data_IF_158287805106
#
_entry.id   IF_158287805106
#
_cell.length_a   1.000
_cell.length_b   1.000
_cell.length_c   1.000
_cell.angle_alpha   90.00
_cell.angle_beta   90.00
_cell.angle_gamma   90.00
#
_symmetry.space_group_name_H-M   'P 1'
#
loop_
_entity.id
_entity.type
_entity.pdbx_description
1 polymer ?
#
# COMPACT_ATOMS: atom_id res chain seq x y z
N UNK A 1 9.78 -0.71 -9.62
CA UNK A 1 10.90 -1.03 -9.33
C UNK A 1 11.63 -0.65 -10.12
N UNK A 2 12.58 -0.16 -10.57
CA UNK A 2 13.50 -0.51 -11.57
C UNK A 2 14.56 -1.44 -11.44
N UNK A 3 14.70 -2.34 -13.05
CA UNK A 3 15.17 -3.60 -12.47
C UNK A 3 16.89 -3.14 -12.73
N UNK A 4 17.28 -3.57 -11.58
CA UNK A 4 19.02 -3.59 -11.21
C UNK A 4 20.10 -3.14 -12.97
N UNK A 5 19.58 -3.97 -13.28
CA UNK A 5 20.58 -4.13 -14.97
C UNK A 5 20.03 -2.57 -15.56
N UNK A 6 19.28 -1.81 -15.45
CA UNK A 6 19.00 -0.47 -15.90
C UNK A 6 20.46 0.28 -15.38
N UNK A 7 20.23 0.12 -13.95
CA UNK A 7 21.21 0.97 -13.20
C UNK A 7 23.11 0.98 -13.85
N UNK A 8 22.99 -0.29 -13.54
CA UNK A 8 24.57 -0.93 -13.97
C UNK A 8 25.12 -0.13 -15.36
N UNK A 9 24.42 -0.19 -16.19
CA UNK A 9 24.56 0.52 -17.78
C UNK A 9 24.55 2.28 -17.54
N UNK A 10 24.36 2.42 -16.55
CA UNK A 10 23.95 4.29 -16.36
C UNK A 10 25.59 5.11 -16.66
N UNK A 11 26.14 5.92 -17.17
CA UNK A 11 27.27 6.48 -17.59
C UNK A 11 27.59 6.85 -16.26
N UNK A 12 28.81 7.11 -15.80
CA UNK A 12 28.93 7.79 -14.83
C UNK A 12 28.82 7.50 -13.20
N UNK A 13 28.01 6.03 -13.17
CA UNK A 13 27.63 5.74 -11.87
C UNK A 13 28.95 4.88 -11.43
N UNK A 14 29.99 4.85 -10.08
CA UNK A 14 30.78 3.79 -9.67
C UNK A 14 30.33 3.56 -8.90
N UNK A 15 28.91 1.95 -9.16
CA UNK A 15 28.42 1.29 -8.12
C UNK A 15 29.45 0.45 -7.53
N UNK A 16 29.53 0.10 -5.58
CA UNK A 16 30.55 -0.51 -5.19
C UNK A 16 29.48 -2.08 -5.53
N UNK A 17 30.34 -2.75 -5.51
CA UNK A 17 29.93 -4.42 -5.47
C UNK A 17 29.30 -4.89 -4.73
N UNK A 18 29.08 -4.55 -3.38
CA UNK A 18 28.58 -4.93 -2.39
C UNK A 18 28.01 -4.34 -2.01
N UNK A 19 27.29 -3.16 -2.09
CA UNK A 19 26.13 -2.60 -2.66
C UNK A 19 24.89 -3.11 -3.50
N UNK A 20 25.51 -3.75 -4.79
CA UNK A 20 24.79 -4.43 -5.66
C UNK A 20 24.33 -5.35 -5.31
N UNK A 21 25.35 -6.00 -4.61
CA UNK A 21 24.79 -8.06 -3.73
C UNK A 21 23.68 -7.87 -2.86
N UNK A 22 23.88 -6.43 -1.97
CA UNK A 22 22.83 -6.19 -1.47
C UNK A 22 21.57 -5.72 -1.21
N UNK A 23 21.10 -5.04 -2.85
CA UNK A 23 20.11 -5.05 -3.60
C UNK A 23 19.46 -6.16 -3.87
N UNK A 24 20.58 -6.79 -4.04
CA UNK A 24 19.82 -8.43 -4.92
C UNK A 24 19.59 -9.15 -3.81
N UNK A 25 20.03 -9.43 -2.50
CA UNK A 25 20.03 -10.32 -1.53
C UNK A 25 18.60 -9.97 -1.07
N UNK A 26 18.29 -8.78 -0.93
CA UNK A 26 16.93 -7.75 -0.36
C UNK A 26 15.81 -8.40 -1.53
N UNK A 27 15.86 -8.23 -3.29
CA UNK A 27 15.02 -8.46 -3.96
C UNK A 27 14.70 -10.00 -4.34
N UNK A 28 15.65 -10.81 -3.53
CA UNK A 28 15.67 -12.31 -3.55
C UNK A 28 15.08 -12.99 -1.82
N UNK A 29 15.09 -11.89 -0.90
CA UNK A 29 14.22 -12.62 -0.09
C UNK A 29 13.28 -12.81 0.52
N UNK A 30 12.76 -12.95 -0.11
CA UNK A 30 11.16 -13.81 -0.71
C UNK A 30 11.80 -15.50 -0.58
N UNK A 31 10.37 -16.28 -0.53
CA UNK A 31 10.76 -17.67 0.09
C UNK A 31 10.87 -17.76 -1.14
N UNK A 32 12.21 -18.78 -0.84
CA UNK A 32 13.35 -19.62 -2.08
C UNK A 32 13.56 -18.51 -3.07
N UNK A 33 13.73 -17.64 -2.93
CA UNK A 33 14.36 -16.69 -4.10
C UNK A 33 15.88 -16.66 -4.24
N UNK A 34 16.30 -17.49 -3.30
CA UNK A 34 17.77 -17.43 -3.10
C UNK A 34 18.33 -18.78 -4.11
N UNK A 35 17.30 -19.59 -3.96
CA UNK A 35 17.80 -20.89 -3.94
C UNK A 35 17.41 -21.29 -5.27
N UNK A 36 16.27 -20.61 -5.88
CA UNK A 36 15.70 -20.55 -7.25
C UNK A 36 16.41 -20.10 -8.36
N UNK A 37 16.65 -18.46 -8.21
CA UNK A 37 17.84 -17.47 -8.69
C UNK A 37 18.96 -17.68 -8.48
N UNK A 38 20.01 -17.91 -9.22
CA UNK A 38 21.53 -17.64 -9.24
C UNK A 38 22.06 -16.61 -9.95
N UNK A 39 22.57 -15.62 -8.70
CA UNK A 39 22.79 -14.32 -9.81
C UNK A 39 24.30 -14.04 -10.03
N UNK A 40 25.02 -14.10 -10.58
CA UNK A 40 26.21 -13.67 -10.78
C UNK A 40 26.95 -11.94 -11.05
N UNK A 41 27.52 -11.40 -10.62
CA UNK A 41 28.13 -9.99 -10.60
C UNK A 41 29.33 -10.27 -11.44
N UNK A 42 29.52 -9.60 -12.71
CA UNK A 42 31.06 -9.56 -13.21
C UNK A 42 31.72 -8.35 -13.08
N UNK A 43 32.78 -7.73 -13.32
CA UNK A 43 33.58 -6.58 -13.38
C UNK A 43 34.28 -6.58 -14.34
N UNK A 44 34.13 -5.87 -15.78
CA UNK A 44 34.53 -5.41 -16.54
C UNK A 44 36.05 -5.11 -16.42
N UNK A 45 36.86 -5.72 -16.64
CA UNK A 45 38.43 -5.04 -16.60
C UNK A 45 38.95 -3.39 -16.94
N UNK A 46 38.19 -3.66 -18.08
CA UNK A 46 38.65 -2.92 -18.87
C UNK A 46 37.79 -1.77 -18.92
N UNK A 47 36.67 -1.26 -18.70
CA UNK A 47 35.74 -0.31 -18.37
C UNK A 47 35.75 -0.17 -16.64
N UNK A 48 35.82 -1.14 -15.96
CA UNK A 48 35.34 -1.13 -14.77
C UNK A 48 33.80 -1.14 -14.36
N UNK A 49 33.15 -1.55 -15.35
CA UNK A 49 31.51 -1.47 -15.58
C UNK A 49 30.95 -2.63 -14.50
N UNK A 50 30.21 -2.63 -13.82
CA UNK A 50 29.41 -3.56 -13.08
C UNK A 50 28.59 -4.27 -14.41
N UNK A 51 28.43 -5.86 -13.93
CA UNK A 51 27.45 -6.66 -14.78
C UNK A 51 27.18 -7.78 -14.39
N UNK A 52 25.78 -7.96 -14.54
CA UNK A 52 25.65 -8.64 -13.54
C UNK A 52 24.29 -9.89 -15.01
N UNK A 53 24.55 -11.09 -14.65
CA UNK A 53 24.16 -12.32 -14.92
C UNK A 53 22.91 -13.30 -13.75
N UNK A 54 21.70 -13.59 -14.37
CA UNK A 54 21.38 -14.37 -13.62
C UNK A 54 20.41 -16.01 -14.47
N UNK A 55 20.65 -16.86 -14.12
CA UNK A 55 19.80 -18.06 -14.34
C UNK A 55 18.86 -18.57 -13.35
N UNK A 56 18.30 -19.15 -13.77
CA UNK A 56 16.86 -19.88 -12.72
C UNK A 56 17.50 -21.33 -12.49
N UNK A 57 17.77 -21.64 -11.72
CA UNK A 57 18.23 -23.08 -11.23
C UNK A 57 17.01 -24.17 -11.36
N UNK A 58 17.35 -24.81 -12.51
CA UNK A 58 16.27 -25.78 -13.23
C UNK A 58 16.16 -27.01 -11.90
N UNK A 59 16.93 -27.54 -11.23
CA UNK A 59 17.16 -28.41 -10.25
C UNK A 59 15.98 -28.38 -9.19
N UNK A 60 16.51 -26.94 -9.12
CA UNK A 60 15.93 -26.01 -7.22
C UNK A 60 14.64 -25.87 -7.71
N UNK A 61 14.49 -25.58 -9.20
CA UNK A 61 12.81 -24.82 -9.72
C UNK A 61 11.99 -26.38 -9.85
N UNK A 62 12.43 -27.44 -10.33
CA UNK A 62 11.61 -28.34 -10.49
C UNK A 62 11.49 -28.72 -8.86
N UNK A 63 12.57 -29.36 -7.74
CA UNK A 63 12.47 -29.81 -7.02
C UNK A 63 11.43 -29.32 -5.92
N UNK A 64 11.43 -27.45 -6.04
CA UNK A 64 10.61 -26.80 -5.33
C UNK A 64 9.08 -26.85 -5.82
N UNK A 65 8.59 -27.76 -7.18
CA UNK A 65 7.16 -27.39 -7.87
C UNK A 65 7.01 -28.78 -7.40
N UNK A 66 7.63 -29.72 -7.46
CA UNK A 66 7.29 -31.23 -7.43
C UNK A 66 7.01 -31.82 -6.09
N UNK A 67 7.89 -31.43 -4.92
CA UNK A 67 8.68 -31.87 -3.66
C UNK A 67 7.77 -31.37 -2.43
N UNK A 68 8.16 -29.63 -2.67
CA UNK A 68 8.10 -28.73 -1.78
C UNK A 68 6.44 -27.72 -2.07
N UNK A 69 6.20 -27.51 -2.40
CA UNK A 69 4.67 -26.79 -3.24
C UNK A 69 3.79 -27.88 -3.21
N UNK A 70 3.23 -28.44 -2.43
CA UNK A 70 2.08 -29.25 -2.36
C UNK A 70 1.37 -28.89 -3.41
N UNK A 71 0.08 -29.45 -3.62
CA UNK A 71 -1.17 -29.67 -4.58
C UNK A 71 -1.97 -28.85 -3.65
N UNK A 72 -2.50 -27.46 -4.62
CA UNK A 72 -3.58 -26.85 -3.82
C UNK A 72 -4.52 -27.03 -4.72
N UNK A 73 -5.89 -27.23 -3.64
CA UNK A 73 -7.07 -27.35 -4.60
C UNK A 73 -8.00 -26.43 -4.43
N UNK A 74 -8.51 -25.74 -5.17
CA UNK A 74 -9.82 -24.74 -5.32
C UNK A 74 -11.11 -25.26 -6.01
N UNK A 75 -11.94 -25.22 -5.16
CA UNK A 75 -13.03 -25.27 -5.33
C UNK A 75 -14.32 -24.63 -5.49
N UNK A 76 -15.16 -24.29 -6.85
CA UNK A 76 -15.17 -23.45 -7.31
C UNK A 76 -17.24 -23.84 -7.44
N UNK A 77 -18.17 -22.99 -7.31
CA UNK A 77 -19.71 -23.01 -7.70
C UNK A 77 -20.03 -22.24 -9.00
N UNK A 78 -18.48 -21.79 -9.90
CA UNK A 78 -18.78 -21.03 -10.92
C UNK A 78 -18.30 -21.49 -11.88
N UNK A 79 -19.13 -22.35 -12.87
CA UNK A 79 -19.15 -22.88 -13.87
C UNK A 79 -18.45 -22.27 -15.09
N UNK A 80 -18.82 -21.07 -15.39
CA UNK A 80 -19.04 -20.45 -15.99
C UNK A 80 -17.70 -19.58 -16.02
N UNK A 81 -16.99 -19.55 -15.27
CA UNK A 81 -15.78 -18.92 -15.41
C UNK A 81 -14.14 -19.46 -15.78
N UNK A 82 -13.58 -18.81 -16.26
CA UNK A 82 -12.35 -19.42 -16.70
C UNK A 82 -11.19 -20.25 -15.91
N UNK A 83 -10.40 -21.16 -15.76
CA UNK A 83 -9.65 -21.11 -14.61
C UNK A 83 -8.45 -20.36 -14.15
N UNK A 84 -8.54 -19.69 -15.08
CA UNK A 84 -7.55 -18.25 -15.16
C UNK A 84 -8.21 -17.01 -14.13
N UNK A 85 -9.47 -17.05 -14.22
CA UNK A 85 -10.19 -16.07 -13.68
C UNK A 85 -11.19 -16.36 -12.02
N UNK A 86 -10.64 -17.89 -12.18
CA UNK A 86 -10.78 -18.63 -10.60
C UNK A 86 -9.54 -18.37 -9.74
N UNK A 87 -8.40 -19.00 -10.58
CA UNK A 87 -6.86 -18.84 -9.69
C UNK A 87 -6.89 -17.26 -9.48
N UNK A 88 -7.03 -16.27 -10.22
CA UNK A 88 -7.08 -14.70 -9.94
C UNK A 88 -7.70 -14.64 -8.80
N UNK A 89 -9.22 -15.06 -8.38
CA UNK A 89 -10.00 -14.22 -7.50
C UNK A 89 -9.45 -14.87 -6.02
N UNK A 90 -9.07 -16.32 -6.39
CA UNK A 90 -8.76 -16.48 -5.23
C UNK A 90 -7.32 -16.26 -4.67
N UNK A 91 -6.08 -15.56 -5.68
CA UNK A 91 -5.28 -15.31 -5.21
C UNK A 91 -5.82 -13.59 -4.41
N UNK A 92 -6.69 -13.00 -5.13
CA UNK A 92 -7.64 -12.00 -4.59
C UNK A 92 -7.98 -11.75 -3.33
N UNK A 93 -8.31 -13.40 -2.70
CA UNK A 93 -8.37 -13.46 -1.28
C UNK A 93 -7.78 -12.57 -0.11
N UNK A 94 -6.85 -12.70 -0.12
CA UNK A 94 -5.92 -12.11 0.92
C UNK A 94 -6.16 -10.71 0.70
N UNK A 95 -6.80 -9.95 -0.17
CA UNK A 95 -7.32 -8.43 -0.40
C UNK A 95 -8.82 -8.46 0.54
N UNK A 96 -9.60 -9.30 0.23
CA UNK A 96 -11.07 -9.68 0.91
C UNK A 96 -10.67 -9.29 2.52
N UNK A 97 -9.37 -10.38 3.06
CA UNK A 97 -9.38 -10.69 4.54
C UNK A 97 -8.91 -9.24 5.27
N UNK A 98 -7.79 -8.82 3.82
CA UNK A 98 -7.24 -7.03 4.69
C UNK A 98 -8.45 -6.41 4.96
N UNK A 99 -9.22 -6.35 4.41
CA UNK A 99 -10.51 -5.26 4.22
C UNK A 99 -11.46 -5.64 5.57
N UNK A 100 -11.74 -6.76 5.34
CA UNK A 100 -12.45 -7.71 6.70
C UNK A 100 -11.50 -7.12 8.12
N UNK A 101 -10.22 -7.42 8.12
CA UNK A 101 -9.35 -7.18 9.57
C UNK A 101 -9.49 -5.24 9.43
N UNK A 102 -9.69 -4.31 8.58
CA UNK A 102 -9.62 -3.11 8.63
C UNK A 102 -10.93 -2.64 9.23
N UNK A 103 -11.99 -3.26 8.67
CA UNK A 103 -13.62 -3.52 9.58
C UNK A 103 -13.84 -3.35 10.67
N UNK A 104 -13.03 -4.69 10.98
CA UNK A 104 -13.07 -5.09 12.26
C UNK A 104 -11.69 -3.55 13.39
N UNK A 105 -11.04 -2.95 12.95
CA UNK A 105 -9.80 -2.15 13.58
C UNK A 105 -11.00 -1.45 14.26
N UNK A 106 -10.61 -1.65 15.81
CA UNK A 106 -12.03 -0.53 16.73
C UNK A 106 -10.95 0.96 16.71
N UNK A 107 -9.80 1.30 15.63
CA UNK A 107 -9.76 2.83 15.69
C UNK A 107 -9.82 3.39 15.39
N UNK A 108 -10.41 2.84 13.91
CA UNK A 108 -10.73 3.59 12.90
C UNK A 108 -12.37 3.06 12.40
N UNK A 109 -12.49 1.94 11.99
CA UNK A 109 -13.53 1.59 11.09
C UNK A 109 -14.61 0.72 12.21
N UNK A 110 -14.52 0.55 13.62
CA UNK A 110 -14.71 -0.10 14.63
C UNK A 110 -15.97 -0.94 14.41
N UNK A 111 -16.39 -1.73 13.51
CA UNK A 111 -17.66 -2.35 13.58
C UNK A 111 -17.45 -3.23 14.82
N UNK A 112 -16.32 -3.61 15.35
CA UNK A 112 -16.06 -4.07 16.60
C UNK A 112 -15.04 -3.30 17.67
N UNK A 113 -15.86 -3.17 18.63
CA UNK A 113 -16.90 -4.03 19.83
C UNK A 113 -18.51 -2.87 19.48
N UNK A 114 -19.11 -3.94 19.56
CA UNK A 114 -20.50 -3.22 19.03
C UNK A 114 -21.11 -2.77 20.43
N UNK A 115 -21.75 -1.60 20.56
CA UNK A 115 -22.77 -2.01 21.93
C UNK A 115 -24.15 -1.28 21.79
N UNK A 116 -24.57 -1.68 20.90
CA UNK A 116 -25.88 -1.18 20.50
C UNK A 116 -26.64 -2.95 20.68
N UNK A 117 -28.13 -2.79 21.37
CA UNK A 117 -28.77 -4.30 21.36
C UNK A 117 -29.66 -4.68 20.41
N UNK A 118 -30.18 -3.37 19.75
CA UNK A 118 -31.39 -3.83 18.80
C UNK A 118 -30.85 -3.75 17.39
N UNK A 119 -31.58 -5.19 16.34
CA UNK A 119 -30.93 -5.04 14.87
C UNK A 119 -31.28 -4.05 14.27
N UNK A 120 -32.12 -3.27 14.49
CA UNK A 120 -32.04 -2.13 13.86
C UNK A 120 -30.54 -1.24 13.79
N UNK A 121 -30.44 -0.76 15.43
CA UNK A 121 -29.25 -0.11 15.63
C UNK A 121 -27.78 -0.52 15.01
N UNK A 122 -28.14 -2.13 14.97
CA UNK A 122 -27.03 -2.74 14.60
C UNK A 122 -26.26 -2.71 13.18
N UNK A 123 -27.51 -3.09 12.45
CA UNK A 123 -27.45 -2.40 10.74
C UNK A 123 -27.17 -1.54 10.55
N UNK A 124 -27.91 -0.02 11.36
CA UNK A 124 -27.09 1.03 10.83
C UNK A 124 -25.95 1.21 11.53
N UNK A 125 -25.11 0.79 12.53
CA UNK A 125 -23.88 1.21 12.82
C UNK A 125 -23.10 0.16 11.68
N UNK A 126 -23.41 -0.62 11.49
CA UNK A 126 -22.62 -1.43 10.49
C UNK A 126 -22.41 -0.57 9.48
N UNK A 127 -23.52 -0.36 8.52
CA UNK A 127 -23.74 0.81 7.17
C UNK A 127 -22.97 1.63 7.31
N UNK A 128 -22.91 2.61 8.71
CA UNK A 128 -21.93 3.44 8.77
C UNK A 128 -20.49 3.44 8.94
N UNK A 129 -20.15 2.19 9.26
CA UNK A 129 -18.57 1.46 9.23
C UNK A 129 -18.53 1.25 7.95
N UNK A 130 -19.49 0.60 6.70
CA UNK A 130 -19.54 0.13 5.80
C UNK A 130 -19.19 1.61 4.79
N UNK A 131 -19.83 2.35 4.74
CA UNK A 131 -19.29 3.92 4.35
C UNK A 131 -17.90 4.19 4.19
N UNK A 132 -18.01 4.35 6.00
CA UNK A 132 -16.31 4.99 6.45
C UNK A 132 -15.12 3.74 5.53
N UNK A 133 -15.18 2.98 5.68
CA UNK A 133 -14.15 1.96 5.01
C UNK A 133 -14.15 2.24 3.36
N UNK A 134 -14.96 2.64 3.15
CA UNK A 134 -15.45 3.10 1.50
C UNK A 134 -14.75 3.93 1.07
N UNK A 135 -14.92 4.97 1.82
CA UNK A 135 -14.10 6.39 2.20
C UNK A 135 -12.72 6.67 2.32
N UNK A 136 -12.18 5.72 3.26
CA UNK A 136 -10.83 5.30 3.23
C UNK A 136 -10.16 4.96 1.85
N UNK A 137 -10.87 3.66 1.60
CA UNK A 137 -10.22 3.61 0.30
C UNK A 137 -10.33 4.01 -1.10
N UNK A 138 -11.13 5.03 -0.75
CA UNK A 138 -10.98 6.10 -2.12
C UNK A 138 -10.06 7.24 -1.26
N UNK A 139 -10.02 7.57 -0.57
CA UNK A 139 -8.15 8.16 0.20
C UNK A 139 -7.17 7.81 -0.29
N UNK A 140 -7.28 5.98 0.25
CA UNK A 140 -5.67 5.57 0.01
C UNK A 140 -5.50 5.72 -1.64
N UNK A 141 -6.44 5.17 -2.32
CA UNK A 141 -6.68 5.37 -4.08
C UNK A 141 -5.67 6.71 -4.41
N UNK A 142 -6.36 7.71 -3.83
CA UNK A 142 -6.03 9.12 -4.12
C UNK A 142 -4.53 9.63 -3.40
N UNK A 143 -4.33 9.43 -2.57
CA UNK A 143 -3.08 9.65 -2.01
C UNK A 143 -1.57 8.89 -2.69
N UNK A 144 -2.08 7.48 -2.96
CA UNK A 144 -1.25 6.72 -3.71
C UNK A 144 -0.65 7.29 -5.46
N UNK A 145 -2.28 7.93 -5.78
CA UNK A 145 -2.22 8.64 -6.76
C UNK A 145 -1.09 10.08 -6.85
N UNK A 146 -1.05 10.67 -5.66
CA UNK A 146 -0.80 11.71 -5.31
C UNK A 146 1.04 11.66 -5.29
N UNK A 147 1.26 10.09 -4.95
CA UNK A 147 2.56 9.80 -4.89
C UNK A 147 2.92 9.11 -3.20
N UNK A 148 1.89 9.34 -2.36
CA UNK A 148 1.83 8.87 -0.84
C UNK A 148 1.58 7.76 -0.67
N UNK A 149 2.20 6.65 -0.83
CA UNK A 149 1.63 5.16 -0.71
C UNK A 149 1.27 4.62 0.62
N UNK A 150 0.67 5.50 1.41
CA UNK A 150 0.26 5.02 3.12
C UNK A 150 -0.94 3.97 3.29
N UNK A 151 -0.59 3.29 4.05
CA UNK A 151 -1.43 2.49 4.67
C UNK A 151 -2.56 3.23 4.75
N UNK A 152 -3.97 2.29 4.75
CA UNK A 152 -5.36 3.03 5.45
C UNK A 152 -4.93 3.71 6.52
N UNK A 153 -4.50 2.76 7.85
CA UNK A 153 -4.56 3.90 8.80
C UNK A 153 -3.87 4.81 9.26
N UNK A 154 -2.14 4.63 8.87
CA UNK A 154 -1.37 5.49 8.65
C UNK A 154 -1.93 6.98 8.14
N UNK A 155 -2.29 7.08 6.65
CA UNK A 155 -3.15 7.54 6.13
C UNK A 155 -4.52 8.71 6.78
N UNK A 156 -5.38 7.58 8.20
CA UNK A 156 -6.20 8.47 8.58
C UNK A 156 -5.79 8.76 9.50
N UNK A 157 -4.85 8.29 10.70
CA UNK A 157 -3.79 8.90 11.31
C UNK A 157 -3.55 10.22 11.29
N UNK A 158 -2.72 10.46 10.45
CA UNK A 158 -2.00 11.51 9.56
C UNK A 158 -2.99 12.71 9.27
N UNK A 159 -4.17 12.40 8.70
CA UNK A 159 -4.96 13.19 8.16
C UNK A 159 -5.68 13.77 9.60
N UNK A 160 -5.81 12.64 10.86
CA UNK A 160 -6.49 13.11 11.93
C UNK A 160 -5.94 14.14 12.67
N UNK A 161 -4.47 14.45 12.45
CA UNK A 161 -3.29 15.47 12.87
C UNK A 161 -3.91 17.03 12.14
N UNK A 162 -4.71 17.13 11.12
CA UNK A 162 -4.72 18.41 10.41
C UNK A 162 -6.19 19.45 11.25
N UNK A 163 -5.85 20.31 11.81
CA UNK A 163 -6.34 20.92 12.56
C UNK A 163 -6.64 22.26 11.62
N UNK A 164 -8.17 22.69 11.58
CA UNK A 164 -8.74 23.69 11.21
C UNK A 164 -9.77 24.84 11.92
N UNK A 165 -9.80 25.87 11.73
CA UNK A 165 -10.11 26.89 13.19
C UNK A 165 -10.67 27.41 11.96
N UNK A 166 -12.52 27.86 12.62
CA UNK A 166 -13.36 28.68 12.01
C UNK A 166 -13.61 29.62 13.09
N UNK A 167 -13.15 30.83 12.92
CA UNK A 167 -13.69 32.05 14.00
C UNK A 167 -14.84 32.78 13.55
N UNK A 168 -15.18 33.02 14.43
CA UNK A 168 -16.81 34.04 14.06
C UNK A 168 -16.95 35.21 14.81
N UNK A 169 -16.03 36.18 14.47
CA UNK A 169 -16.63 37.78 14.90
C UNK A 169 -17.65 38.28 14.42
N UNK A 170 -18.19 38.69 16.03
CA UNK A 170 -19.81 39.56 15.50
C UNK A 170 -19.51 40.88 15.95
N UNK A 171 -19.15 41.77 15.52
CA UNK A 171 -19.15 43.27 15.69
C UNK A 171 -19.91 43.95 15.91
N UNK A 172 -21.15 43.54 15.80
CA UNK A 172 -22.82 44.26 15.79
C UNK A 172 -23.58 43.42 16.21
N UNK A 173 -24.58 43.78 17.25
CA UNK A 173 -25.80 42.51 17.47
C UNK A 173 -27.22 42.75 15.95
N UNK A 174 -26.83 43.56 15.23
CA UNK A 174 -27.48 43.45 13.79
C UNK A 174 -26.16 43.33 12.69
N UNK A 175 -25.23 42.37 12.96
CA UNK A 175 -24.39 42.38 11.30
C UNK A 175 -24.25 40.74 11.04
N UNK A 176 -23.86 40.36 10.08
CA UNK A 176 -23.57 39.05 9.48
C UNK A 176 -21.86 38.80 10.17
N UNK A 177 -22.07 37.48 11.06
CA UNK A 177 -20.61 37.20 11.95
C UNK A 177 -19.58 37.47 10.55
N UNK A 178 -18.14 37.94 10.96
CA UNK A 178 -17.28 38.01 10.00
C UNK A 178 -16.57 36.66 10.77
N UNK A 179 -16.47 35.63 9.26
CA UNK A 179 -15.76 34.06 9.41
C UNK A 179 -14.37 34.78 8.89
N UNK A 180 -13.58 33.72 9.62
CA UNK A 180 -11.45 33.56 9.55
C UNK A 180 -11.69 32.06 9.47
N UNK A 181 -10.88 31.75 8.90
CA UNK A 181 -10.24 30.44 8.47
C UNK A 181 -9.06 29.79 8.81
N UNK A 182 -8.31 29.52 9.79
CA UNK A 182 -6.91 29.54 10.04
C UNK A 182 -6.65 27.65 10.43
N UNK A 183 -5.44 27.36 9.69
CA UNK A 183 -4.89 26.20 9.66
C UNK A 183 -3.98 26.43 11.29
N UNK A 184 -3.90 25.27 11.86
CA UNK A 184 -2.66 25.00 12.79
C UNK A 184 -1.24 24.56 12.00
N UNK A 185 -0.18 24.85 12.58
CA UNK A 185 1.28 24.47 12.02
C UNK A 185 0.87 23.06 11.65
N UNK A 186 1.54 22.88 10.61
CA UNK A 186 1.38 21.13 10.19
C UNK A 186 3.17 20.68 9.42
N UNK A 187 2.66 19.54 9.43
CA UNK A 187 4.21 19.33 8.93
C UNK A 187 4.45 19.11 7.54
N UNK A 188 5.55 19.74 7.03
CA UNK A 188 5.48 19.61 5.04
C UNK A 188 4.76 18.56 4.71
N UNK A 189 5.12 17.74 5.04
CA UNK A 189 5.00 16.26 4.42
C UNK A 189 3.30 16.06 4.57
N UNK A 190 2.49 16.65 5.47
CA UNK A 190 1.02 16.56 5.84
C UNK A 190 0.72 17.50 5.07
N UNK A 191 1.13 18.88 5.13
CA UNK A 191 0.48 19.90 3.86
C UNK A 191 0.50 19.66 2.40
N UNK A 192 1.66 18.87 1.68
CA UNK A 192 1.75 18.18 0.30
C UNK A 192 0.44 17.12 0.26
N UNK A 193 0.56 16.68 1.15
CA UNK A 193 -0.90 15.16 1.57
C UNK A 193 -2.11 15.90 1.29
N UNK A 194 -2.07 16.95 2.19
CA UNK A 194 -3.77 17.91 2.38
C UNK A 194 -4.16 18.17 0.83
N UNK A 195 -3.00 19.29 -0.22
CA UNK A 195 -2.86 19.81 -1.38
C UNK A 195 -3.22 18.58 -2.65
N UNK A 196 -2.57 17.53 -2.14
CA UNK A 196 -2.89 16.60 -3.53
C UNK A 196 -4.63 15.71 -3.08
N UNK A 197 -4.65 16.18 -2.04
CA UNK A 197 -6.06 15.20 -1.63
C UNK A 197 -7.11 16.41 -1.85
N UNK A 198 -7.47 17.58 -2.11
CA UNK A 198 -8.01 19.12 -1.89
C UNK A 198 -7.92 19.67 -3.12
N UNK A 199 -6.52 19.92 -3.81
CA UNK A 199 -6.56 20.83 -4.53
C UNK A 199 -6.57 22.14 -3.90
N UNK A 200 -6.47 22.45 -2.44
CA UNK A 200 -6.12 23.45 -1.96
C UNK A 200 -4.91 23.88 -1.38
N UNK A 201 -4.12 24.71 -1.72
CA UNK A 201 -3.28 25.44 -1.12
C UNK A 201 -3.60 26.06 0.27
N UNK A 202 -2.56 25.57 1.56
CA UNK A 202 -2.85 25.67 2.58
C UNK A 202 -1.51 26.80 3.33
#
# INVERSE_FOLDING_TARGET
>A
MRVPEERLQSPGTRLQPVSVQRQVDRILHGERGQELIQVTLTKDPATGQLDMTWELDAQAYQRVTEVLFGKRMVVTCRDEWSTADIVAAYWGQSRVEQACKQFKNPYHHAVRPQYHWTDQKVKVHTFICIIALLLSQVLVKKATAGGFPFSINQLIDRLSAIRKVESYTVTALRGRPQKEVQFEDMEPELQKLYEALTGETV
#
